data_IF_704918214187
#
_entry.id   IF_704918214187
#
_cell.length_a   1.000
_cell.length_b   1.000
_cell.length_c   1.000
_cell.angle_alpha   90.00
_cell.angle_beta   90.00
_cell.angle_gamma   90.00
#
_symmetry.space_group_name_H-M   'P 1'
#
loop_
_entity.id
_entity.type
_entity.pdbx_description
1 polymer ?
#
# COMPACT_ATOMS: atom_id res chain seq x y z
N UNK A 1 -25.22 15.44 31.05
CA UNK A 1 -25.06 14.22 29.99
C UNK A 1 -24.13 13.38 30.58
N UNK A 2 -24.31 11.90 30.97
CA UNK A 2 -23.05 10.98 31.42
C UNK A 2 -22.62 10.52 29.63
N UNK A 3 -21.87 10.11 29.87
CA UNK A 3 -21.21 8.89 28.72
C UNK A 3 -22.04 7.65 28.68
N UNK A 4 -23.01 6.99 29.64
CA UNK A 4 -23.71 6.50 29.34
C UNK A 4 -24.93 6.21 28.95
N UNK A 5 -25.26 7.78 28.82
CA UNK A 5 -26.87 8.38 28.22
C UNK A 5 -26.50 8.41 26.73
N UNK A 6 -25.03 8.95 26.15
CA UNK A 6 -25.11 8.82 25.05
C UNK A 6 -24.51 7.57 24.21
N UNK A 7 -24.39 6.77 24.85
CA UNK A 7 -24.29 5.35 23.96
C UNK A 7 -25.60 4.39 24.20
N UNK A 8 -26.26 4.71 24.76
CA UNK A 8 -27.26 4.44 24.72
C UNK A 8 -28.64 5.14 23.66
N UNK A 9 -28.33 6.57 23.47
CA UNK A 9 -28.95 7.10 22.29
C UNK A 9 -28.38 6.39 21.25
N UNK A 10 -27.06 6.36 21.01
CA UNK A 10 -26.62 6.15 19.81
C UNK A 10 -27.29 4.47 19.55
N UNK A 11 -26.95 3.67 20.08
CA UNK A 11 -27.41 2.49 20.20
C UNK A 11 -28.72 2.36 19.80
N UNK A 12 -29.76 2.94 19.81
CA UNK A 12 -31.23 2.93 20.01
C UNK A 12 -31.63 3.51 18.69
N UNK A 13 -30.45 4.33 18.54
CA UNK A 13 -30.28 5.20 16.99
C UNK A 13 -30.20 3.93 15.92
N UNK A 14 -29.20 3.24 16.31
CA UNK A 14 -28.13 2.31 15.25
C UNK A 14 -29.59 1.43 14.92
N UNK A 15 -30.16 0.80 16.01
CA UNK A 15 -31.07 -0.31 15.96
C UNK A 15 -32.64 0.34 15.36
N UNK A 16 -33.06 1.51 15.38
CA UNK A 16 -33.83 2.28 14.80
C UNK A 16 -33.65 2.29 13.07
N UNK A 17 -32.14 2.46 12.85
CA UNK A 17 -31.96 2.47 11.10
C UNK A 17 -31.75 1.03 10.73
N UNK A 18 -31.36 -0.22 11.70
CA UNK A 18 -31.46 -1.15 11.00
C UNK A 18 -33.03 -1.74 10.62
N UNK A 19 -34.30 -1.33 11.70
CA UNK A 19 -35.29 -1.77 11.41
C UNK A 19 -36.10 -0.70 10.20
N UNK A 20 -35.64 0.48 10.12
CA UNK A 20 -35.82 1.04 8.70
C UNK A 20 -35.54 0.54 7.48
N UNK A 21 -33.71 0.03 7.45
CA UNK A 21 -33.40 -0.31 6.31
C UNK A 21 -34.12 -1.73 6.50
N UNK A 22 -34.64 -2.91 7.12
CA UNK A 22 -35.30 -4.05 6.93
C UNK A 22 -37.07 -3.15 6.54
N UNK A 23 -37.51 -2.68 6.70
CA UNK A 23 -38.71 -2.40 6.86
C UNK A 23 -38.98 -2.09 4.53
N UNK A 24 -37.60 -1.78 4.46
CA UNK A 24 -37.16 -1.08 2.92
C UNK A 24 -37.24 -2.49 1.94
N UNK A 25 -37.16 -3.34 2.75
CA UNK A 25 -36.32 -4.62 1.96
C UNK A 25 -37.90 -5.29 1.29
N UNK A 26 -38.50 -5.53 0.77
CA UNK A 26 -39.42 -5.41 0.18
C UNK A 26 -39.92 -7.19 0.56
N UNK A 27 -40.65 -7.85 1.46
CA UNK A 27 -40.93 -8.79 1.95
C UNK A 27 -41.73 -9.64 0.62
N UNK A 28 -40.90 -10.27 -0.54
CA UNK A 28 -41.21 -11.67 -1.29
C UNK A 28 -42.36 -10.60 -2.26
N UNK A 29 -41.71 -10.88 -4.16
CA UNK A 29 -42.71 -10.49 -5.03
C UNK A 29 -41.57 -9.82 -6.34
N UNK A 30 -40.96 -11.08 -6.71
CA UNK A 30 -40.52 -10.72 -8.18
C UNK A 30 -40.41 -9.62 -8.98
N UNK A 31 -39.06 -8.94 -9.50
CA UNK A 31 -38.68 -8.33 -9.86
C UNK A 31 -37.13 -7.63 -9.76
N UNK A 32 -36.31 -8.53 -10.54
CA UNK A 32 -34.57 -7.82 -10.56
C UNK A 32 -34.16 -7.64 -9.50
N UNK A 33 -34.13 -8.40 -8.40
CA UNK A 33 -32.62 -8.30 -7.37
C UNK A 33 -31.57 -8.22 -8.17
N UNK A 34 -30.95 -7.11 -7.85
CA UNK A 34 -29.30 -7.32 -8.46
C UNK A 34 -29.02 -7.99 -7.10
N UNK A 35 -29.22 -9.45 -7.17
CA UNK A 35 -28.69 -10.45 -5.80
C UNK A 35 -27.20 -10.07 -6.29
N UNK A 36 -26.63 -9.42 -5.26
CA UNK A 36 -25.06 -9.66 -4.62
C UNK A 36 -24.49 -10.68 -4.46
N UNK A 37 -24.46 -11.53 -5.48
CA UNK A 37 -23.97 -12.87 -5.97
C UNK A 37 -22.74 -12.71 -4.53
N UNK A 38 -22.06 -13.31 -3.34
CA UNK A 38 -21.12 -13.50 -2.91
C UNK A 38 -20.36 -15.11 -3.16
N UNK A 39 -19.45 -14.90 -3.89
CA UNK A 39 -18.46 -16.00 -4.23
C UNK A 39 -17.68 -16.59 -3.83
N UNK A 40 -17.36 -17.50 -3.29
CA UNK A 40 -16.13 -17.90 -2.14
C UNK A 40 -15.26 -18.88 -2.58
N UNK A 41 -14.07 -18.61 -2.77
CA UNK A 41 -13.00 -19.25 -3.15
C UNK A 41 -11.63 -18.92 -3.00
N UNK A 42 -10.78 -20.20 -3.13
CA UNK A 42 -9.13 -19.23 -3.52
C UNK A 42 -8.56 -18.72 -5.37
N UNK A 43 -7.71 -17.66 -4.87
CA UNK A 43 -7.52 -17.50 -6.18
C UNK A 43 -8.05 -15.57 -6.64
N UNK A 44 -7.64 -15.42 -8.06
CA UNK A 44 -7.81 -13.72 -8.33
C UNK A 44 -9.11 -13.98 -9.22
N UNK A 45 -10.01 -13.42 -9.19
CA UNK A 45 -11.78 -13.37 -9.46
C UNK A 45 -11.28 -12.73 -10.99
N UNK A 46 -10.21 -11.43 -11.72
CA UNK A 46 -9.81 -11.20 -12.78
C UNK A 46 -8.71 -12.21 -13.44
N UNK A 47 -8.38 -13.53 -12.82
CA UNK A 47 -7.58 -14.43 -13.34
C UNK A 47 -8.37 -16.12 -13.11
N UNK A 48 -9.10 -16.01 -13.55
CA UNK A 48 -10.62 -17.65 -13.42
C UNK A 48 -10.01 -19.08 -13.45
N UNK A 49 -8.87 -18.64 -14.05
CA UNK A 49 -7.85 -20.16 -14.08
C UNK A 49 -7.82 -20.44 -12.91
N UNK A 50 -7.39 -19.31 -11.75
CA UNK A 50 -7.15 -19.58 -10.09
C UNK A 50 -7.71 -19.84 -9.51
N UNK A 51 -8.65 -19.50 -9.94
CA UNK A 51 -9.96 -19.69 -9.02
C UNK A 51 -10.93 -21.21 -8.83
N UNK A 52 -10.13 -22.05 -9.37
CA UNK A 52 -11.00 -23.22 -9.66
C UNK A 52 -12.17 -23.57 -10.34
N UNK A 53 -12.69 -23.11 -11.02
CA UNK A 53 -14.07 -22.87 -11.73
C UNK A 53 -14.90 -22.10 -10.89
N UNK A 54 -14.49 -21.39 -9.65
CA UNK A 54 -15.74 -20.60 -9.46
C UNK A 54 -15.85 -19.29 -9.88
N UNK A 55 -15.15 -19.05 -10.72
CA UNK A 55 -15.29 -17.61 -11.82
C UNK A 55 -15.25 -18.53 -13.07
N UNK A 56 -16.37 -17.68 -13.67
CA UNK A 56 -17.01 -18.29 -15.01
C UNK A 56 -16.57 -17.04 -16.12
N UNK A 57 -16.62 -15.60 -15.58
CA UNK A 57 -16.61 -14.66 -16.57
C UNK A 57 -17.55 -14.18 -17.03
N UNK A 58 -19.04 -14.50 -17.04
CA UNK A 58 -20.22 -14.61 -16.67
C UNK A 58 -21.28 -14.00 -15.58
N UNK A 59 -20.00 -12.99 -14.79
CA UNK A 59 -20.56 -12.91 -13.34
C UNK A 59 -21.19 -10.97 -13.58
N UNK A 60 -22.00 -10.68 -13.28
CA UNK A 60 -23.06 -9.38 -13.43
C UNK A 60 -21.72 -8.55 -12.64
N UNK A 61 -22.12 -6.95 -13.04
CA UNK A 61 -21.94 -6.33 -12.33
C UNK A 61 -22.09 -5.88 -10.77
N UNK A 62 -21.42 -6.06 -9.65
CA UNK A 62 -22.17 -6.14 -8.23
C UNK A 62 -21.56 -7.18 -7.71
N UNK A 63 -21.47 -8.33 -8.30
CA UNK A 63 -20.82 -9.74 -7.64
C UNK A 63 -19.97 -9.38 -7.04
N UNK A 64 -19.31 -9.85 -5.54
CA UNK A 64 -18.49 -10.31 -5.06
C UNK A 64 -17.87 -11.31 -4.93
N UNK A 65 -16.62 -11.46 -4.78
CA UNK A 65 -15.39 -12.41 -4.70
C UNK A 65 -14.75 -12.70 -3.52
N UNK A 66 -15.13 -13.22 -2.23
CA UNK A 66 -14.38 -13.65 -1.32
C UNK A 66 -13.08 -14.80 -1.42
N UNK A 67 -11.96 -14.34 -1.68
CA UNK A 67 -10.46 -14.96 -1.95
C UNK A 67 -10.01 -15.40 -0.49
N UNK A 68 -10.36 -16.82 -0.16
CA UNK A 68 -9.76 -16.92 1.21
C UNK A 68 -8.48 -17.12 1.20
N UNK A 69 -7.75 -17.29 0.48
CA UNK A 69 -6.02 -17.26 0.79
C UNK A 69 -5.55 -15.78 -0.18
N UNK A 70 -6.72 -14.65 -0.11
CA UNK A 70 -6.61 -13.23 0.04
C UNK A 70 -5.83 -12.65 -1.53
N UNK A 71 -6.00 -14.00 -2.87
CA UNK A 71 -5.38 -14.13 -4.07
C UNK A 71 -3.81 -14.47 -4.39
N UNK A 72 -2.61 -14.77 -2.69
CA UNK A 72 -1.00 -15.03 -2.72
C UNK A 72 -0.78 -13.48 -2.51
N UNK A 73 -1.83 -12.82 -2.38
CA UNK A 73 -1.46 -11.12 -2.47
C UNK A 73 -1.55 -10.20 -1.71
N UNK A 74 -2.74 -10.51 -0.30
CA UNK A 74 -3.13 -9.88 0.31
C UNK A 74 -4.71 -9.03 0.05
N UNK A 75 -5.08 -9.94 -1.34
CA UNK A 75 -6.63 -8.91 -1.94
C UNK A 75 -7.61 -10.04 -1.61
N UNK A 76 -8.26 -9.59 -0.42
CA UNK A 76 -9.15 -10.44 -0.04
C UNK A 76 -11.03 -10.42 -0.82
N UNK A 77 -11.36 -9.40 -0.61
CA UNK A 77 -12.59 -9.03 -1.36
C UNK A 77 -12.50 -8.02 -2.43
N UNK A 78 -12.90 -9.10 -3.42
CA UNK A 78 -13.31 -8.38 -4.80
C UNK A 78 -14.65 -8.15 -5.26
N UNK A 79 -14.75 -6.95 -6.34
CA UNK A 79 -16.25 -6.74 -6.52
C UNK A 79 -16.12 -6.72 -8.16
N UNK A 80 -17.13 -7.31 -9.06
CA UNK A 80 -17.14 -6.92 -10.42
C UNK A 80 -17.72 -5.57 -10.77
N UNK A 81 -16.84 -4.54 -11.47
CA UNK A 81 -17.33 -3.26 -11.24
C UNK A 81 -17.10 -3.20 -13.04
N UNK A 82 -17.50 -2.47 -13.88
CA UNK A 82 -17.84 -2.74 -14.99
C UNK A 82 -16.94 -3.40 -16.10
N UNK A 83 -17.59 -4.83 -16.18
CA UNK A 83 -17.05 -5.88 -15.80
C UNK A 83 -15.27 -6.46 -15.61
N UNK A 84 -14.67 -5.61 -14.57
CA UNK A 84 -13.63 -5.63 -14.29
C UNK A 84 -13.78 -6.08 -12.89
N UNK A 85 -12.79 -6.51 -12.12
CA UNK A 85 -12.84 -7.31 -11.18
C UNK A 85 -11.86 -6.16 -10.08
N UNK A 86 -12.49 -5.32 -9.04
CA UNK A 86 -11.82 -4.48 -8.77
C UNK A 86 -11.26 -5.01 -6.97
N UNK A 87 -10.28 -4.93 -6.23
CA UNK A 87 -10.27 -5.02 -5.07
C UNK A 87 -10.74 -3.62 -3.85
N UNK A 88 -11.92 -4.54 -3.03
CA UNK A 88 -12.72 -3.59 -2.35
C UNK A 88 -11.82 -3.58 -0.88
N UNK A 89 -11.10 -4.74 -0.17
CA UNK A 89 -10.99 -5.31 0.41
C UNK A 89 -9.09 -6.05 0.18
N UNK A 90 -8.35 -5.61 0.41
CA UNK A 90 -6.97 -5.84 0.34
C UNK A 90 -5.60 -5.03 1.42
N UNK A 91 -4.64 -6.12 2.04
CA UNK A 91 -3.56 -5.60 2.67
C UNK A 91 -2.46 -6.61 2.34
N UNK A 92 -1.22 -5.77 1.56
CA UNK A 92 -0.40 -6.92 0.78
C UNK A 92 0.63 -7.21 2.39
N UNK A 93 0.52 -6.88 3.80
CA UNK A 93 1.43 -6.85 4.31
C UNK A 93 2.44 -5.93 4.42
N UNK A 94 3.20 -5.74 4.98
CA UNK A 94 4.46 -5.49 5.55
C UNK A 94 5.35 -6.06 4.36
N UNK A 95 6.25 -5.70 3.35
CA UNK A 95 6.95 -5.83 2.36
C UNK A 95 8.59 -5.27 2.28
N UNK A 96 9.87 -6.46 2.66
CA UNK A 96 10.42 -5.76 2.56
C UNK A 96 11.45 -5.98 1.03
N UNK A 97 11.82 -4.26 0.59
CA UNK A 97 12.40 -4.12 -0.47
C UNK A 97 14.01 -4.34 -0.81
N UNK A 98 13.98 -5.77 -1.41
CA UNK A 98 15.34 -6.45 -1.21
C UNK A 98 15.87 -5.83 -2.66
N UNK A 99 15.46 -5.49 -3.57
CA UNK A 99 15.87 -4.39 -4.70
C UNK A 99 16.43 -2.76 -4.08
N UNK A 100 16.49 -2.66 -2.46
CA UNK A 100 16.94 -1.21 -1.98
C UNK A 100 18.41 -1.34 -1.83
N UNK A 101 19.33 -0.68 -2.58
CA UNK A 101 20.34 -0.30 -2.46
C UNK A 101 21.26 0.88 -1.19
N UNK A 102 22.08 1.01 -0.92
CA UNK A 102 22.61 1.86 -0.28
C UNK A 102 22.50 2.21 1.38
N UNK A 103 21.44 0.95 1.77
CA UNK A 103 21.29 0.85 2.65
C UNK A 103 22.31 0.01 4.10
N UNK A 104 22.96 0.06 4.79
CA UNK A 104 23.77 -0.66 5.52
C UNK A 104 23.07 -1.05 6.99
N UNK A 105 22.32 -0.61 7.29
CA UNK A 105 21.37 -1.05 8.54
C UNK A 105 19.66 -0.62 8.23
N UNK A 106 19.59 -1.34 8.75
CA UNK A 106 17.18 -1.51 8.80
C UNK A 106 17.05 -1.99 7.29
N UNK A 107 15.93 -1.62 6.59
CA UNK A 107 15.10 -1.61 5.88
C UNK A 107 14.02 -0.79 5.18
N UNK A 108 13.99 -0.52 3.59
CA UNK A 108 12.74 -0.06 3.23
C UNK A 108 11.55 -1.33 3.35
N UNK A 109 10.10 -0.68 3.81
CA UNK A 109 9.24 -1.65 3.54
C UNK A 109 7.98 -0.56 2.74
N UNK A 110 7.71 -1.35 1.90
CA UNK A 110 6.29 -1.58 1.27
C UNK A 110 5.20 -2.13 1.67
N UNK A 111 3.87 -1.29 1.90
CA UNK A 111 2.70 -2.00 2.03
C UNK A 111 1.52 -1.62 1.86
N UNK A 112 1.14 -1.98 0.93
CA UNK A 112 -0.47 -1.69 0.65
C UNK A 112 -1.77 -2.50 0.78
N UNK A 113 -2.35 -1.16 1.21
CA UNK A 113 -3.97 -0.88 1.83
C UNK A 113 -5.23 -0.81 1.47
N UNK A 114 -5.98 -1.40 0.15
CA UNK A 114 -6.34 -1.24 -0.74
C UNK A 114 -5.72 -0.35 -1.81
N UNK A 115 -6.12 1.31 -1.81
CA UNK A 115 -5.04 1.92 -2.57
C UNK A 115 -3.88 2.96 -2.02
N UNK A 116 -4.26 3.25 -0.47
CA UNK A 116 -3.19 3.40 0.30
C UNK A 116 -1.81 2.67 0.63
N UNK A 117 -0.90 3.06 -0.41
CA UNK A 117 0.55 2.90 0.10
C UNK A 117 1.40 3.26 1.07
N UNK A 118 1.85 2.47 2.26
CA UNK A 118 3.06 3.14 2.91
C UNK A 118 4.37 2.84 2.84
N UNK A 119 5.10 3.47 3.25
CA UNK A 119 5.95 3.09 3.04
C UNK A 119 7.19 3.76 4.07
N UNK A 120 7.83 2.64 5.03
CA UNK A 120 8.47 3.22 5.78
C UNK A 120 10.20 2.37 5.56
N UNK A 121 10.66 3.15 6.54
CA UNK A 121 12.48 2.92 7.04
C UNK A 121 12.44 2.54 7.97
N UNK A 122 13.08 1.40 8.74
CA UNK A 122 13.18 0.94 10.26
C UNK A 122 14.13 -0.40 9.88
N UNK A 123 14.27 -0.65 11.08
CA UNK A 123 14.93 -2.32 11.39
C UNK A 123 16.58 -2.22 11.70
N UNK A 124 17.08 -0.63 12.02
CA UNK A 124 18.25 -0.89 12.53
C UNK A 124 18.23 -0.35 13.81
N UNK A 125 19.15 -0.12 14.40
CA UNK A 125 19.22 0.42 15.87
C UNK A 125 18.01 1.57 16.24
N UNK A 126 17.90 1.46 17.24
CA UNK A 126 16.63 2.15 17.58
C UNK A 126 15.87 2.44 16.47
N UNK A 127 15.43 1.78 16.12
CA UNK A 127 14.06 2.31 15.06
C UNK A 127 14.74 2.75 13.78
N UNK A 128 16.10 3.21 13.74
CA UNK A 128 16.47 4.02 13.11
C UNK A 128 17.14 3.25 11.57
N UNK A 129 17.56 4.04 10.13
CA UNK A 129 17.87 3.32 9.38
C UNK A 129 19.59 4.15 8.82
N UNK A 130 20.38 3.79 8.36
CA UNK A 130 21.59 3.97 8.17
C UNK A 130 21.76 3.51 6.90
N UNK A 131 22.95 4.83 6.57
CA UNK A 131 23.50 4.08 4.62
C UNK A 131 24.99 4.07 4.83
N UNK A 132 25.08 3.71 3.51
CA UNK A 132 26.84 3.74 2.93
C UNK A 132 27.17 4.75 2.80
N UNK A 133 28.07 5.24 3.12
CA UNK A 133 28.95 6.57 2.56
C UNK A 133 29.77 6.34 1.40
N UNK A 134 30.40 7.40 0.90
CA UNK A 134 31.26 7.22 -0.32
C UNK A 134 32.31 6.52 -0.48
N UNK A 135 32.91 6.20 0.36
CA UNK A 135 34.29 5.52 1.07
C UNK A 135 33.72 4.13 1.45
N UNK A 136 32.62 3.33 1.44
CA UNK A 136 31.94 2.26 1.59
C UNK A 136 31.91 1.58 0.07
N UNK A 137 32.91 0.32 -0.17
CA UNK A 137 32.60 -0.33 -1.07
C UNK A 137 31.37 -0.54 -2.07
N UNK A 138 30.34 -0.63 -0.90
CA UNK A 138 28.72 -1.16 -0.99
C UNK A 138 28.20 0.17 -1.39
N UNK A 139 29.00 1.43 -1.82
CA UNK A 139 28.05 2.60 -2.17
C UNK A 139 27.84 2.28 -3.70
N UNK A 140 27.03 2.49 -3.57
CA UNK A 140 25.89 2.90 -5.55
C UNK A 140 26.58 4.30 -5.60
N UNK A 141 27.59 4.84 -6.38
CA UNK A 141 27.22 6.03 -7.00
C UNK A 141 26.21 6.31 -7.57
N UNK A 142 25.98 7.88 -7.66
CA UNK A 142 25.25 8.34 -8.49
C UNK A 142 25.84 9.74 -9.40
N UNK A 143 25.59 10.03 -10.08
CA UNK A 143 26.30 11.34 -11.04
C UNK A 143 25.83 12.27 -10.34
N UNK A 144 25.29 12.58 -9.42
CA UNK A 144 25.30 13.71 -8.27
C UNK A 144 26.02 13.53 -6.87
N UNK A 145 26.79 14.67 -6.74
CA UNK A 145 27.35 14.88 -5.65
C UNK A 145 26.45 14.53 -4.21
N UNK A 146 25.24 15.38 -4.38
CA UNK A 146 24.22 15.54 -3.58
C UNK A 146 22.91 13.92 -3.29
N UNK A 147 23.40 12.92 -3.93
CA UNK A 147 22.04 12.13 -4.29
C UNK A 147 22.76 10.65 -4.59
N UNK A 148 21.54 9.56 -3.72
CA UNK A 148 22.01 8.49 -4.25
C UNK A 148 20.25 7.68 -3.98
N UNK A 149 20.08 6.81 -4.83
CA UNK A 149 18.83 6.24 -4.99
C UNK A 149 18.85 5.14 -3.89
N UNK A 150 17.89 4.86 -3.37
CA UNK A 150 17.08 3.83 -2.44
C UNK A 150 17.13 2.71 -3.36
N UNK A 151 16.11 3.35 -4.29
CA UNK A 151 15.40 2.01 -5.41
C UNK A 151 15.69 2.70 -6.75
N UNK A 152 15.91 2.56 -7.83
CA UNK A 152 16.36 2.56 -8.87
C UNK A 152 15.12 3.14 -9.96
N UNK A 153 15.24 3.50 -11.08
CA UNK A 153 14.24 3.68 -11.92
C UNK A 153 13.62 2.47 -12.02
N UNK A 154 12.12 2.39 -11.98
CA UNK A 154 11.63 1.38 -12.17
C UNK A 154 11.61 0.14 -10.29
N UNK A 155 12.26 0.86 -9.29
CA UNK A 155 12.48 -0.07 -8.49
C UNK A 155 11.31 0.11 -7.79
N UNK A 156 10.00 0.96 -7.64
CA UNK A 156 8.79 0.51 -6.85
C UNK A 156 7.79 -0.38 -7.79
N UNK A 157 7.73 -1.45 -7.27
CA UNK A 157 7.18 -2.26 -7.44
C UNK A 157 5.87 -1.51 -8.67
N UNK A 158 5.24 -2.32 -9.73
CA UNK A 158 3.67 -2.62 -10.16
C UNK A 158 2.49 -2.72 -8.94
N UNK A 159 1.94 -1.74 -9.19
CA UNK A 159 0.88 -1.53 -7.48
C UNK A 159 1.13 -0.84 -6.79
N UNK A 160 2.50 -0.54 -6.32
CA UNK A 160 3.01 0.31 -5.09
C UNK A 160 3.38 1.75 -5.86
N UNK A 161 3.01 2.21 -7.33
CA UNK A 161 3.45 3.41 -7.51
C UNK A 161 3.12 4.93 -7.15
N UNK A 162 3.25 5.51 -7.11
CA UNK A 162 2.35 6.84 -7.14
C UNK A 162 2.10 7.50 -8.40
N UNK A 163 1.35 8.22 -8.33
CA UNK A 163 0.74 8.82 -9.85
C UNK A 163 1.62 10.27 -9.73
N UNK A 164 2.25 11.02 -8.71
CA UNK A 164 2.76 12.26 -8.26
C UNK A 164 3.92 12.10 -7.54
N UNK A 165 5.27 12.67 -8.38
CA UNK A 165 6.26 12.97 -7.37
C UNK A 165 6.39 14.03 -6.49
N UNK A 166 6.47 13.12 -5.51
CA UNK A 166 6.91 14.57 -3.96
C UNK A 166 8.40 14.35 -3.29
N UNK A 167 8.35 15.23 -2.55
CA UNK A 167 9.90 15.36 -1.61
C UNK A 167 9.03 15.54 -0.04
N UNK A 168 10.14 14.86 1.16
CA UNK A 168 9.67 14.89 2.18
C UNK A 168 11.25 14.78 3.23
N UNK A 169 11.31 16.46 4.19
CA UNK A 169 12.31 15.61 4.95
C UNK A 169 13.37 14.69 6.18
N UNK A 170 14.11 14.69 5.79
CA UNK A 170 14.66 13.22 6.54
C UNK A 170 15.66 14.05 7.89
N UNK A 171 15.66 13.52 8.88
CA UNK A 171 16.43 14.21 9.67
C UNK A 171 18.00 12.81 10.27
N UNK A 172 18.80 13.59 10.53
CA UNK A 172 19.32 12.67 12.04
C UNK A 172 18.94 12.47 13.03
N UNK A 173 19.79 11.75 14.12
CA UNK A 173 18.64 11.23 15.28
C UNK A 173 19.11 12.43 16.22
N UNK A 174 19.64 13.35 15.59
CA UNK A 174 19.54 14.86 16.55
C UNK A 174 18.78 15.36 16.43
N UNK A 175 18.30 15.25 15.41
CA UNK A 175 16.75 15.99 14.55
C UNK A 175 17.46 17.06 13.78
N UNK A 176 18.46 17.12 13.11
CA UNK A 176 19.02 18.18 12.45
C UNK A 176 18.71 17.51 10.79
N UNK A 177 17.94 18.78 10.16
CA UNK A 177 17.53 17.86 8.88
C UNK A 177 18.82 17.84 7.38
N UNK A 178 18.62 17.00 7.02
CA UNK A 178 20.29 15.63 6.62
C UNK A 178 19.68 16.05 5.17
N UNK A 179 18.08 16.09 4.53
CA UNK A 179 17.91 16.16 3.23
C UNK A 179 16.23 15.77 2.83
N UNK A 180 16.22 15.67 1.67
CA UNK A 180 14.99 15.47 1.58
C UNK A 180 14.55 13.69 0.94
N UNK A 181 13.49 12.72 1.08
CA UNK A 181 13.14 11.84 0.37
C UNK A 181 12.46 11.85 -0.55
N UNK A 182 13.07 12.21 -2.03
CA UNK A 182 12.10 11.95 -3.25
C UNK A 182 11.61 10.76 -3.38
N UNK A 183 9.99 10.50 -4.18
CA UNK A 183 9.38 9.63 -4.19
C UNK A 183 9.04 9.86 -5.99
N UNK A 184 9.67 9.51 -6.98
CA UNK A 184 8.94 9.61 -8.03
C UNK A 184 8.17 8.79 -8.38
N UNK A 185 7.48 9.70 -9.35
CA UNK A 185 5.60 8.98 -9.63
C UNK A 185 5.30 8.32 -11.03
N UNK A 186 5.49 9.26 -12.13
CA UNK A 186 5.10 8.81 -13.30
C UNK A 186 5.40 8.04 -14.60
N UNK A 187 5.38 7.33 -15.01
CA UNK A 187 6.38 6.79 -16.45
C UNK A 187 7.57 5.81 -15.99
N UNK A 188 8.52 6.08 -16.23
CA UNK A 188 9.95 5.45 -15.54
C UNK A 188 10.31 5.94 -14.98
N UNK A 189 9.68 6.94 -14.03
CA UNK A 189 10.72 7.20 -12.98
C UNK A 189 9.91 7.35 -11.47
N UNK A 190 9.80 5.53 -11.38
CA UNK A 190 9.18 4.95 -10.28
C UNK A 190 10.60 4.97 -9.19
N UNK A 191 11.00 5.69 -8.93
CA UNK A 191 12.12 5.58 -7.96
C UNK A 191 11.93 6.12 -6.50
N UNK A 192 12.90 5.82 -5.37
CA UNK A 192 13.30 6.44 -4.25
C UNK A 192 14.64 7.03 -4.61
N UNK A 193 15.15 7.79 -3.71
CA UNK A 193 16.05 8.75 -4.26
C UNK A 193 16.20 9.62 -2.80
N UNK A 194 17.35 9.79 -2.27
CA UNK A 194 17.66 10.66 -1.29
C UNK A 194 18.42 11.73 -1.91
N UNK A 195 18.16 13.05 -1.51
CA UNK A 195 18.64 14.38 -1.77
C UNK A 195 18.74 15.10 -0.64
N UNK A 196 20.74 14.91 -0.65
CA UNK A 196 21.31 15.84 0.42
C UNK A 196 21.24 17.23 0.75
N UNK A 197 21.26 17.70 1.30
CA UNK A 197 21.76 19.58 1.42
C UNK A 197 23.32 20.05 1.25
N UNK A 198 24.10 18.74 1.67
CA UNK A 198 25.37 18.94 1.53
C UNK A 198 25.95 17.66 0.49
N UNK A 199 27.20 17.94 -0.05
CA UNK A 199 27.62 16.69 -0.35
C UNK A 199 27.90 15.05 0.33
N UNK A 200 27.19 14.40 -0.17
CA UNK A 200 27.29 12.77 0.65
C UNK A 200 28.40 12.91 1.12
N UNK A 201 28.60 12.47 2.63
CA UNK A 201 29.87 12.12 3.10
C UNK A 201 30.45 11.15 2.68
N UNK A 202 31.49 10.95 3.01
CA UNK A 202 32.44 9.84 2.78
C UNK A 202 32.50 8.83 3.60
N UNK A 203 32.42 8.74 5.38
CA UNK A 203 31.72 8.34 6.32
C UNK A 203 29.90 7.75 5.67
N UNK A 204 29.62 6.59 6.61
CA UNK A 204 28.84 5.98 6.78
C UNK A 204 27.48 7.02 7.48
N UNK A 205 26.44 7.29 6.75
CA UNK A 205 25.72 7.94 7.42
C UNK A 205 24.62 7.19 8.74
N UNK A 206 24.94 6.79 9.45
CA UNK A 206 24.04 6.45 10.95
C UNK A 206 23.13 6.99 12.06
N UNK A 207 22.17 6.10 11.94
CA UNK A 207 20.90 6.38 13.04
C UNK A 207 20.13 7.53 12.15
N UNK A 208 19.85 7.59 10.92
CA UNK A 208 19.41 8.41 9.90
C UNK A 208 17.38 8.58 10.45
N UNK A 209 16.25 9.02 10.52
CA UNK A 209 15.16 8.98 10.83
C UNK A 209 14.35 10.28 9.52
N UNK A 210 13.91 8.67 8.89
CA UNK A 210 13.56 8.95 7.49
C UNK A 210 11.83 9.11 8.20
N UNK A 211 10.88 9.87 7.29
CA UNK A 211 9.45 9.89 7.61
C UNK A 211 8.86 8.52 7.16
N UNK A 212 7.80 7.98 7.81
CA UNK A 212 6.79 7.55 7.16
C UNK A 212 5.75 7.85 6.17
N UNK A 213 6.26 7.33 5.25
CA UNK A 213 5.68 8.43 3.70
C UNK A 213 4.50 7.08 3.23
N UNK A 214 3.12 8.02 3.45
CA UNK A 214 1.86 7.63 2.59
C UNK A 214 1.48 8.33 1.30
N UNK A 215 1.05 7.47 0.07
CA UNK A 215 0.40 8.08 -1.19
C UNK A 215 -0.79 7.25 -1.57
N UNK A 216 -2.06 7.75 -2.22
CA UNK A 216 -2.76 6.47 -2.62
C UNK A 216 -1.98 6.07 -4.41
N UNK A 217 -2.53 5.49 -4.34
CA UNK A 217 -1.79 4.70 -6.24
C UNK A 217 -3.40 4.48 -6.50
N UNK A 218 -3.30 4.72 -8.14
CA UNK A 218 -4.48 4.41 -8.92
C UNK A 218 -4.46 3.19 -9.71
N UNK A 219 -3.01 2.70 -9.36
CA UNK A 219 -2.87 1.11 -10.42
C UNK A 219 -3.38 -0.01 -9.54
N UNK A 220 -3.67 -1.05 -10.64
CA UNK A 220 -4.64 -2.35 -9.98
C UNK A 220 -3.86 -2.59 -8.74
N UNK A 221 -4.64 -3.77 -7.95
CA UNK A 221 -3.63 -4.39 -7.04
C UNK A 221 -2.78 -5.14 -7.41
N UNK A 222 -1.76 -5.16 -6.65
CA UNK A 222 -0.46 -5.71 -7.21
C UNK A 222 -0.82 -7.68 -7.00
N UNK A 223 -0.17 -7.69 -8.46
CA UNK A 223 0.01 -9.45 -9.13
C UNK A 223 0.84 -10.53 -8.39
N UNK A 224 2.23 -9.88 -8.05
CA UNK A 224 3.17 -10.41 -7.35
C UNK A 224 3.47 -9.27 -5.94
N UNK A 225 4.01 -9.71 -4.66
CA UNK A 225 4.59 -8.67 -3.90
C UNK A 225 6.01 -9.07 -4.27
N UNK A 226 6.22 -7.65 -3.87
CA UNK A 226 8.34 -7.46 -3.55
C UNK A 226 9.26 -8.31 -3.15
#
# INVERSE_FOLDING_TARGET
>A
MTFQANVSDFAEFIGSEIKRIEKKIPEGGGSQSSDSTIITGNGRPDKPETTQGKITGRESNGTFYNSTNGAGVGAYLWQKQNNNWIVISGDTGNRIMRSAINIKSGHLYLQRINNLVICSFTGGAWSSISFYGKNNPEFKKKSHAKRFDLLRTNGIPLGFRTPLAFMLPFYSDDGVQVGMVYVGGTGNYNYIELRFTENVQEADLDLMRLPVITWVTNEPFPETLP
#
